data_IF_881446912062
#
_entry.id   IF_881446912062
#
_cell.length_a   1.000
_cell.length_b   1.000
_cell.length_c   1.000
_cell.angle_alpha   90.00
_cell.angle_beta   90.00
_cell.angle_gamma   90.00
#
_symmetry.space_group_name_H-M   'P 1'
#
loop_
_entity.id
_entity.type
_entity.pdbx_description
1 polymer ?
#
# COMPACT_ATOMS: atom_id res chain seq x y z
N UNK A 1 -28.94 28.45 -7.81
CA UNK A 1 -28.35 28.47 -6.25
C UNK A 1 -27.99 26.97 -6.28
N UNK A 2 -26.80 27.04 -5.90
CA UNK A 2 -26.07 25.43 -5.81
C UNK A 2 -26.10 25.09 -4.09
N UNK A 3 -27.14 24.03 -3.78
CA UNK A 3 -27.15 23.67 -2.52
C UNK A 3 -25.89 24.04 -1.44
N UNK A 4 -26.09 25.06 -0.57
CA UNK A 4 -24.91 24.62 0.54
C UNK A 4 -25.10 23.34 1.34
N UNK A 5 -25.89 22.97 1.18
CA UNK A 5 -26.09 20.94 2.07
C UNK A 5 -24.86 19.88 1.20
N UNK A 6 -24.66 20.38 -0.06
CA UNK A 6 -24.41 19.40 -0.67
C UNK A 6 -22.64 19.52 -0.53
N UNK A 7 -22.32 20.85 -0.67
CA UNK A 7 -20.78 21.38 -0.10
C UNK A 7 -20.50 20.42 1.03
N UNK A 8 -21.34 20.71 1.88
CA UNK A 8 -21.17 19.94 3.26
C UNK A 8 -20.59 18.81 3.38
N UNK A 9 -21.56 18.04 2.89
CA UNK A 9 -21.47 16.18 3.07
C UNK A 9 -20.29 16.29 1.99
N UNK A 10 -19.94 16.82 0.92
CA UNK A 10 -18.46 16.08 -0.18
C UNK A 10 -17.55 16.60 0.97
N UNK A 11 -17.05 17.75 1.50
CA UNK A 11 -16.27 18.21 2.37
C UNK A 11 -15.98 16.86 3.60
N UNK A 12 -16.87 16.42 4.26
CA UNK A 12 -16.87 15.21 5.11
C UNK A 12 -16.40 14.12 4.82
N UNK A 13 -16.16 13.81 2.86
CA UNK A 13 -16.15 12.62 2.41
C UNK A 13 -14.62 12.37 2.23
N UNK A 14 -14.13 13.98 1.51
CA UNK A 14 -12.67 13.80 2.10
C UNK A 14 -11.84 13.63 3.24
N UNK A 15 -12.41 14.48 4.09
CA UNK A 15 -11.83 14.71 5.33
C UNK A 15 -11.67 13.24 5.66
N UNK A 16 -12.83 12.29 5.97
CA UNK A 16 -12.71 10.99 5.75
C UNK A 16 -11.95 10.33 5.45
N UNK A 17 -11.78 10.29 4.23
CA UNK A 17 -10.60 9.27 3.54
C UNK A 17 -9.51 10.04 4.05
N UNK A 18 -8.92 10.85 4.26
CA UNK A 18 -7.83 11.84 4.51
C UNK A 18 -7.04 11.24 6.06
N UNK A 19 -8.23 11.26 6.84
CA UNK A 19 -8.38 10.88 8.51
C UNK A 19 -8.45 9.23 8.59
N UNK A 20 -8.91 8.59 7.68
CA UNK A 20 -8.88 6.76 7.47
C UNK A 20 -7.42 6.40 7.29
N UNK A 21 -6.66 7.29 6.09
CA UNK A 21 -5.11 7.18 5.71
C UNK A 21 -4.11 7.76 6.83
N UNK A 22 -4.92 8.89 7.77
CA UNK A 22 -3.49 8.50 8.67
C UNK A 22 -3.79 8.39 9.90
N UNK A 23 -4.71 7.68 10.19
CA UNK A 23 -5.57 6.71 11.15
C UNK A 23 -4.69 5.07 10.80
N UNK A 24 -4.83 4.61 9.77
CA UNK A 24 -3.71 3.33 9.17
C UNK A 24 -2.17 3.80 9.37
N UNK A 25 -1.76 4.81 8.91
CA UNK A 25 -0.40 5.58 9.08
C UNK A 25 0.23 5.61 10.59
N UNK A 26 -0.53 5.86 11.53
CA UNK A 26 -0.88 5.78 12.96
C UNK A 26 -0.04 4.80 13.24
N UNK A 27 -1.45 3.80 12.96
CA UNK A 27 -1.07 2.43 13.66
C UNK A 27 0.18 2.10 13.22
N UNK A 28 0.29 1.98 11.82
CA UNK A 28 1.83 1.46 11.10
C UNK A 28 3.03 1.90 11.92
N UNK A 29 3.17 3.22 12.30
CA UNK A 29 4.05 3.76 12.93
C UNK A 29 4.25 3.23 14.91
N UNK A 30 2.83 2.95 15.22
CA UNK A 30 3.25 2.61 16.27
C UNK A 30 3.25 1.08 16.89
N UNK A 31 3.74 0.30 15.55
CA UNK A 31 3.57 -0.97 15.49
C UNK A 31 2.31 -1.94 15.61
N UNK A 32 1.19 -1.06 15.83
CA UNK A 32 0.26 -1.71 16.32
C UNK A 32 -0.21 -3.23 15.45
N UNK A 33 -1.28 -4.26 15.98
CA UNK A 33 -1.46 -5.27 15.13
C UNK A 33 -2.41 -4.90 14.28
N UNK A 34 -2.38 -5.13 12.87
CA UNK A 34 -3.47 -4.89 11.58
C UNK A 34 -3.61 -6.34 11.00
N UNK A 35 -4.34 -6.34 10.27
CA UNK A 35 -5.35 -7.29 9.74
C UNK A 35 -5.57 -6.18 7.96
N UNK A 36 -4.96 -6.73 7.30
CA UNK A 36 -5.02 -6.56 5.95
C UNK A 36 -5.66 -7.58 5.01
N UNK A 37 -7.22 -7.35 4.58
CA UNK A 37 -7.83 -8.22 3.65
C UNK A 37 -6.77 -7.95 2.31
N UNK A 38 -6.67 -9.19 1.64
CA UNK A 38 -6.27 -9.90 0.30
C UNK A 38 -6.94 -10.01 -0.68
N UNK A 39 -7.24 -9.10 -2.22
CA UNK A 39 -7.76 -9.17 -2.81
C UNK A 39 -7.42 -9.48 -4.23
N UNK A 40 -7.65 -11.00 -4.76
CA UNK A 40 -7.47 -11.54 -6.00
C UNK A 40 -8.54 -11.50 -6.91
N UNK A 41 -9.57 -11.61 -6.36
CA UNK A 41 -11.02 -11.54 -7.82
C UNK A 41 -11.60 -10.23 -7.97
N UNK A 42 -12.09 -10.03 -9.59
CA UNK A 42 -12.54 -8.96 -9.78
C UNK A 42 -13.54 -8.07 -9.08
N UNK A 43 -14.56 -9.20 -8.32
CA UNK A 43 -16.02 -8.27 -7.57
C UNK A 43 -15.36 -7.72 -6.62
N UNK A 44 -15.99 -6.90 -7.28
CA UNK A 44 -16.08 -5.05 -5.51
C UNK A 44 -16.98 -5.76 -4.20
N UNK A 45 -17.85 -6.69 -4.74
CA UNK A 45 -18.57 -6.99 -3.21
C UNK A 45 -17.36 -7.96 -2.29
N UNK A 46 -16.52 -8.96 -2.99
CA UNK A 46 -15.74 -9.30 -2.04
C UNK A 46 -15.00 -8.18 -0.78
N UNK A 47 -14.32 -6.77 -1.75
CA UNK A 47 -13.53 -6.25 -1.06
C UNK A 47 -14.64 -4.92 -0.25
N UNK A 48 -16.00 -5.25 -0.09
CA UNK A 48 -17.05 -4.28 0.36
C UNK A 48 -17.21 -5.16 1.52
N UNK A 49 -16.61 -6.52 1.76
CA UNK A 49 -17.38 -7.28 2.60
C UNK A 49 -16.67 -7.62 3.42
N UNK A 50 -15.50 -7.48 3.04
CA UNK A 50 -13.82 -7.37 3.76
C UNK A 50 -13.62 -6.23 4.76
N UNK A 51 -14.24 -5.26 4.10
CA UNK A 51 -14.21 -3.76 4.31
C UNK A 51 -15.47 -3.71 5.72
N UNK A 52 -16.67 -4.42 5.53
CA UNK A 52 -17.65 -4.66 6.64
C UNK A 52 -17.14 -5.83 8.38
N UNK A 53 -16.13 -6.38 7.60
CA UNK A 53 -15.80 -7.37 8.37
C UNK A 53 -14.86 -6.72 9.23
N UNK A 54 -14.10 -5.61 8.82
CA UNK A 54 -13.44 -4.29 9.71
C UNK A 54 -11.73 -4.73 9.74
N UNK A 55 -11.54 -5.39 8.70
CA UNK A 55 -10.06 -4.58 8.37
C UNK A 55 -9.66 -4.04 8.07
N UNK A 56 -8.28 -3.38 8.61
CA UNK A 56 -7.57 -2.24 8.38
C UNK A 56 -7.13 -1.48 7.30
N UNK A 57 -7.21 -2.52 6.20
CA UNK A 57 -6.89 -2.17 4.82
C UNK A 57 -6.94 -3.16 4.13
N UNK A 58 -7.90 -3.13 2.53
CA UNK A 58 -7.77 -4.11 1.57
C UNK A 58 -6.60 -3.63 0.50
N UNK A 59 -5.99 -4.87 0.26
CA UNK A 59 -5.11 -4.81 -0.57
C UNK A 59 -5.75 -5.52 -1.87
N UNK A 60 -5.18 -5.04 -3.27
CA UNK A 60 -5.75 -5.55 -4.66
C UNK A 60 -4.41 -6.59 -4.66
N UNK A 61 -4.45 -7.10 -5.22
CA UNK A 61 -3.47 -8.11 -6.55
C UNK A 61 -3.11 -7.28 -7.36
N UNK A 62 -2.66 -6.80 -7.85
CA UNK A 62 -2.29 -6.25 -9.65
C UNK A 62 -1.29 -7.33 -10.23
N UNK A 63 -0.38 -8.12 -9.26
CA UNK A 63 0.89 -8.41 -9.52
C UNK A 63 0.54 -9.84 -10.08
N UNK A 64 0.01 -10.82 -8.94
CA UNK A 64 -0.07 -12.45 -9.35
C UNK A 64 -1.82 -12.87 -10.17
N UNK A 65 -2.49 -11.44 -10.52
CA UNK A 65 -3.79 -11.88 -11.01
C UNK A 65 -4.53 -10.97 -12.25
N UNK A 66 -5.16 -11.44 -13.07
CA UNK A 66 -5.72 -10.36 -14.36
C UNK A 66 -6.61 -9.15 -14.17
N UNK A 67 -6.44 -8.66 -12.55
CA UNK A 67 -7.24 -7.75 -12.35
C UNK A 67 -6.70 -6.58 -13.04
N UNK A 68 -7.73 -5.57 -13.46
CA UNK A 68 -7.28 -4.61 -14.71
C UNK A 68 -7.19 -3.04 -13.98
N UNK A 69 -6.75 -1.95 -14.15
CA UNK A 69 -6.93 -0.87 -13.38
C UNK A 69 -8.15 -0.61 -13.52
N UNK A 70 -9.29 -0.81 -14.38
CA UNK A 70 -10.32 -0.27 -14.39
C UNK A 70 -11.42 -1.08 -13.45
N UNK A 71 -10.68 -2.54 -13.40
CA UNK A 71 -11.59 -3.38 -12.20
C UNK A 71 -11.17 -3.19 -10.61
N UNK A 72 -9.66 -2.39 -10.85
CA UNK A 72 -8.96 -2.00 -9.51
C UNK A 72 -9.56 -0.82 -9.10
N UNK A 73 -10.24 0.34 -10.13
CA UNK A 73 -10.57 1.42 -9.48
C UNK A 73 -12.05 1.24 -8.88
N UNK A 74 -12.61 0.29 -9.75
CA UNK A 74 -14.84 -0.19 -8.75
C UNK A 74 -13.94 -0.91 -7.59
N UNK A 75 -13.15 -1.58 -7.27
CA UNK A 75 -12.73 -2.15 -6.08
C UNK A 75 -12.35 -0.81 -5.14
N UNK A 76 -11.67 -0.37 -5.46
CA UNK A 76 -11.16 1.23 -4.48
C UNK A 76 -12.53 1.73 -4.34
N UNK A 77 -13.21 2.00 -5.16
CA UNK A 77 -14.48 2.78 -5.16
C UNK A 77 -14.96 2.35 -4.15
N UNK A 78 -15.39 0.40 -4.27
CA UNK A 78 -16.21 -0.22 -3.14
C UNK A 78 -15.63 -0.35 -1.95
N UNK A 79 -14.35 -0.16 -1.45
CA UNK A 79 -13.86 -0.17 -0.26
C UNK A 79 -13.95 1.01 0.32
N UNK A 80 -14.26 2.25 -0.40
CA UNK A 80 -14.11 3.48 0.28
C UNK A 80 -15.35 3.97 0.10
N UNK A 81 -16.37 3.61 -0.19
CA UNK A 81 -17.74 3.44 -0.14
C UNK A 81 -17.88 3.21 1.24
N UNK A 82 -17.73 2.46 1.98
CA UNK A 82 -17.53 1.60 3.09
C UNK A 82 -16.52 2.27 4.22
N UNK A 83 -16.30 3.59 3.87
CA UNK A 83 -15.00 3.55 4.98
C UNK A 83 -13.85 3.10 5.08
N UNK A 84 -13.12 2.10 4.08
CA UNK A 84 -12.30 1.11 4.28
C UNK A 84 -11.01 2.26 3.22
N UNK A 85 -10.04 2.04 3.61
CA UNK A 85 -8.49 2.18 3.19
C UNK A 85 -8.32 0.89 2.45
N UNK A 86 -7.37 1.62 0.70
CA UNK A 86 -7.29 0.52 -0.33
C UNK A 86 -6.15 0.92 -1.17
N UNK A 87 -4.63 -0.32 -0.66
CA UNK A 87 -3.65 -0.09 -0.80
C UNK A 87 -3.22 -1.39 -2.12
N UNK A 88 -3.95 -0.89 -3.02
CA UNK A 88 -3.38 -2.08 -4.35
C UNK A 88 -1.52 -2.58 -4.03
N UNK A 89 -1.35 -4.03 -4.62
CA UNK A 89 0.17 -4.13 -4.84
C UNK A 89 0.39 -3.85 -6.22
N UNK A 90 1.71 -3.60 -6.87
CA UNK A 90 1.22 -3.19 -7.93
C UNK A 90 2.50 -4.01 -8.85
N UNK A 91 2.05 -4.20 -9.88
CA UNK A 91 2.72 -5.15 -11.01
C UNK A 91 4.29 -5.06 -11.20
N UNK A 92 4.92 -3.91 -11.47
CA UNK A 92 6.46 -3.57 -11.50
C UNK A 92 6.86 -2.10 -10.73
N UNK A 93 7.68 -1.95 -10.88
CA UNK A 93 8.42 -0.67 -10.43
C UNK A 93 7.80 0.85 -11.75
N UNK A 94 7.38 0.53 -12.78
CA UNK A 94 6.94 0.99 -14.08
C UNK A 94 5.58 2.29 -13.29
N UNK A 95 6.02 3.13 -13.30
CA UNK A 95 5.30 4.33 -12.97
C UNK A 95 4.17 4.36 -13.95
N UNK A 96 4.33 3.73 -14.82
CA UNK A 96 2.70 3.44 -16.09
C UNK A 96 1.80 2.62 -15.01
N UNK A 97 2.15 1.75 -14.19
CA UNK A 97 0.79 1.21 -13.82
C UNK A 97 0.85 1.60 -12.37
N UNK A 98 1.51 2.41 -11.70
CA UNK A 98 1.37 3.21 -10.50
C UNK A 98 0.14 4.60 -10.58
N UNK A 99 0.58 5.00 -11.63
CA UNK A 99 0.26 6.49 -11.78
C UNK A 99 -1.68 6.18 -12.05
N UNK A 100 -1.98 5.57 -13.02
CA UNK A 100 -3.85 5.10 -12.62
C UNK A 100 -4.49 4.54 -11.46
N UNK A 101 -3.63 4.20 -10.53
CA UNK A 101 -3.66 3.77 -9.60
C UNK A 101 -4.20 4.84 -8.29
N UNK A 102 -3.35 5.73 -8.32
CA UNK A 102 -3.10 6.52 -7.57
C UNK A 102 -4.44 7.62 -7.86
N UNK A 103 -4.80 8.02 -9.57
CA UNK A 103 -5.70 8.77 -10.37
C UNK A 103 -7.21 8.18 -9.97
N UNK A 104 -7.03 6.92 -9.68
CA UNK A 104 -8.28 6.33 -8.97
C UNK A 104 -8.76 6.15 -8.36
N UNK A 105 -7.86 7.15 -7.12
CA UNK A 105 -7.17 7.61 -5.96
C UNK A 105 -7.57 6.18 -4.94
N UNK A 106 -6.18 5.25 -5.34
CA UNK A 106 -5.76 4.49 -4.01
C UNK A 106 -5.33 5.44 -3.24
N UNK A 107 -5.21 5.08 -1.53
CA UNK A 107 -5.25 5.02 -0.63
C UNK A 107 -3.65 5.32 -0.26
N UNK A 108 -2.67 4.38 -0.66
CA UNK A 108 -1.32 4.05 -0.94
C UNK A 108 -1.42 2.86 -1.98
N UNK A 109 0.22 2.39 -2.10
CA UNK A 109 0.57 1.73 -2.61
C UNK A 109 1.56 0.45 -2.14
N UNK A 110 1.22 -0.53 -2.27
CA UNK A 110 2.73 -1.82 -2.21
C UNK A 110 3.12 -2.06 -3.43
N UNK A 111 4.98 -2.08 -2.85
CA UNK A 111 5.68 -2.31 -4.07
C UNK A 111 6.37 -3.69 -4.09
N UNK A 112 6.28 -4.05 -5.14
CA UNK A 112 6.86 -5.53 -4.93
C UNK A 112 8.53 -5.55 -5.35
N UNK A 113 9.34 -6.48 -5.04
CA UNK A 113 10.55 -6.44 -5.49
C UNK A 113 11.74 -5.35 -5.13
N UNK A 114 11.35 -4.72 -3.96
CA UNK A 114 12.24 -3.76 -3.61
C UNK A 114 14.04 -4.25 -3.60
N UNK A 115 14.99 -4.08 -3.95
CA UNK A 115 15.76 -4.86 -3.95
C UNK A 115 16.69 -3.44 -2.68
N UNK A 116 16.91 -2.50 -3.32
CA UNK A 116 18.00 -1.34 -2.86
C UNK A 116 17.26 -0.21 -2.25
N UNK A 117 17.73 0.91 -1.75
CA UNK A 117 17.04 2.46 -1.18
C UNK A 117 16.88 3.31 -2.60
N UNK A 118 17.61 2.84 -4.08
CA UNK A 118 17.59 3.70 -4.90
C UNK A 118 16.47 3.51 -5.43
N UNK A 119 15.85 1.93 -5.56
CA UNK A 119 14.63 1.60 -6.23
C UNK A 119 13.42 2.28 -4.95
N UNK A 120 13.49 2.29 -4.10
CA UNK A 120 12.48 2.32 -3.38
C UNK A 120 12.47 3.84 -3.37
N UNK A 121 13.40 4.85 -3.68
CA UNK A 121 13.68 6.32 -3.85
C UNK A 121 13.11 6.54 -4.80
N UNK A 122 13.09 6.17 -5.78
CA UNK A 122 12.51 6.34 -7.09
C UNK A 122 11.33 6.30 -7.28
N UNK A 123 10.63 5.47 -6.80
CA UNK A 123 9.20 4.99 -6.79
C UNK A 123 8.38 6.05 -5.80
N UNK A 124 9.20 6.48 -4.61
CA UNK A 124 8.77 7.93 -3.69
C UNK A 124 8.99 8.84 -4.41
N UNK A 125 9.88 8.96 -5.07
CA UNK A 125 9.88 10.20 -6.44
C UNK A 125 8.60 10.49 -7.07
N UNK A 126 8.16 9.21 -7.47
CA UNK A 126 6.82 9.34 -8.62
C UNK A 126 5.40 9.53 -7.64
N UNK A 127 5.68 9.05 -6.31
CA UNK A 127 4.54 8.79 -5.76
C UNK A 127 3.88 10.28 -4.93
N UNK A 128 5.19 10.75 -4.57
CA UNK A 128 5.15 12.14 -3.79
C UNK A 128 5.24 13.54 -4.77
N UNK A 129 3.64 14.25 -4.55
CA UNK A 129 3.94 15.71 -5.27
C UNK A 129 5.41 16.57 -4.73
N UNK A 130 4.90 17.21 -5.76
CA UNK A 130 6.57 18.73 -5.39
C UNK A 130 6.33 19.29 -3.57
N UNK A 131 7.33 19.56 -3.32
CA UNK A 131 8.36 19.96 -3.25
C UNK A 131 9.08 18.03 -3.17
N UNK A 132 8.06 17.32 -2.31
CA UNK A 132 8.91 15.68 -1.51
C UNK A 132 9.33 15.34 -2.84
N UNK A 133 8.55 15.06 -4.18
CA UNK A 133 8.81 14.46 -5.44
C UNK A 133 8.31 14.78 -6.36
N UNK A 134 8.26 14.21 -7.65
CA UNK A 134 8.12 14.44 -8.69
C UNK A 134 7.16 13.86 -9.64
N UNK A 135 5.75 13.38 -8.65
CA UNK A 135 4.47 13.56 -8.95
C UNK A 135 3.74 14.32 -9.72
N UNK A 136 3.43 13.93 -11.03
CA UNK A 136 2.61 14.99 -11.94
C UNK A 136 1.60 15.65 -11.42
N UNK A 137 0.95 16.52 -12.24
CA UNK A 137 -0.50 16.79 -11.38
C UNK A 137 -1.58 16.61 -12.58
N UNK A 138 -2.80 15.37 -11.96
CA UNK A 138 -4.13 15.52 -13.06
C UNK A 138 -5.58 15.81 -12.39
N UNK A 139 -6.14 15.47 -12.93
CA UNK A 139 -7.44 15.85 -12.35
C UNK A 139 -8.53 14.37 -12.86
N UNK A 140 -8.70 13.37 -11.44
CA UNK A 140 -9.22 12.20 -11.80
C UNK A 140 -10.04 12.47 -10.02
N UNK A 141 -10.28 11.50 -10.61
CA UNK A 141 -11.47 10.72 -8.82
C UNK A 141 -10.78 11.08 -7.32
N UNK A 142 -9.57 10.93 -8.04
CA UNK A 142 -8.37 10.97 -6.60
C UNK A 142 -9.17 12.59 -6.14
N UNK A 143 -8.85 13.47 -6.85
CA UNK A 143 -9.01 14.53 -6.47
C UNK A 143 -10.54 15.35 -6.37
N UNK A 144 -11.42 14.01 -6.72
CA UNK A 144 -13.32 14.44 -6.39
C UNK A 144 -13.34 15.36 -7.76
N UNK A 145 -12.71 14.81 -8.88
CA UNK A 145 -12.85 15.52 -10.43
C UNK A 145 -12.21 17.17 -10.27
N UNK A 146 -11.20 17.57 -9.54
CA UNK A 146 -10.86 18.82 -9.50
C UNK A 146 -11.25 19.41 -8.43
N UNK A 147 -12.67 19.23 -7.90
CA UNK A 147 -13.67 19.39 -6.98
C UNK A 147 -12.85 19.67 -5.57
N UNK A 148 -11.67 18.44 -5.29
CA UNK A 148 -10.87 18.99 -4.07
C UNK A 148 -9.78 18.74 -4.24
N UNK A 149 -9.15 19.14 -5.43
CA UNK A 149 -7.90 19.06 -5.94
C UNK A 149 -6.60 19.64 -5.07
N UNK A 150 -6.47 20.83 -3.95
CA UNK A 150 -6.04 21.98 -3.71
C UNK A 150 -5.72 21.39 -1.82
N UNK A 151 -6.85 20.14 -1.62
CA UNK A 151 -6.96 19.46 -0.16
C UNK A 151 -6.23 18.56 -0.69
N UNK A 152 -6.40 17.44 -2.03
CA UNK A 152 -5.88 16.48 -1.99
C UNK A 152 -4.16 16.35 -2.19
N UNK A 153 -3.58 17.51 -3.07
CA UNK A 153 -2.26 17.79 -3.25
C UNK A 153 -1.55 18.35 -1.53
N UNK A 154 -1.95 18.76 -1.15
CA UNK A 154 -2.24 19.61 0.27
C UNK A 154 -1.98 18.46 1.46
N UNK A 155 -2.59 17.58 1.11
CA UNK A 155 -2.43 16.42 2.25
C UNK A 155 -2.14 15.00 1.89
N UNK A 156 -1.71 14.95 0.61
CA UNK A 156 -1.14 13.63 -0.23
C UNK A 156 -0.08 13.39 0.64
N UNK A 157 1.14 14.07 0.68
CA UNK A 157 2.78 13.70 0.98
C UNK A 157 2.65 13.19 2.65
N UNK A 158 1.68 13.68 3.28
CA UNK A 158 1.58 13.39 4.74
C UNK A 158 0.64 12.01 4.68
N UNK A 159 -0.40 11.80 4.13
CA UNK A 159 -1.34 11.11 4.26
C UNK A 159 -1.31 9.69 3.42
N UNK A 160 -1.02 9.84 2.51
CA UNK A 160 -0.58 8.80 1.26
C UNK A 160 0.32 7.26 2.32
N UNK A 161 0.24 6.16 2.02
CA UNK A 161 0.27 4.89 2.41
C UNK A 161 1.70 4.07 1.66
N UNK A 162 2.75 4.15 1.64
CA UNK A 162 4.02 3.51 1.06
C UNK A 162 4.19 1.99 1.37
N UNK A 163 3.78 1.49 0.95
CA UNK A 163 4.32 -0.25 1.45
C UNK A 163 5.61 -0.93 0.52
N UNK A 164 6.61 -1.45 0.87
CA UNK A 164 7.79 -2.64 0.33
C UNK A 164 7.43 -3.89 0.28
N UNK A 165 7.68 -4.56 -0.66
CA UNK A 165 7.83 -6.06 -0.20
C UNK A 165 9.67 -6.51 -0.10
N UNK A 166 9.82 -7.20 0.51
CA UNK A 166 10.80 -7.52 0.71
C UNK A 166 10.82 -9.28 -0.19
N UNK A 167 11.51 -9.56 -0.96
CA UNK A 167 11.24 -10.51 -1.26
C UNK A 167 12.58 -11.39 -1.94
N UNK A 168 13.58 -10.52 -1.75
CA UNK A 168 14.87 -11.63 -2.44
C UNK A 168 15.85 -11.36 -1.09
N UNK A 169 17.10 -12.52 -1.75
CA UNK A 169 18.23 -12.12 -0.38
C UNK A 169 18.64 -10.69 -0.81
N UNK A 170 19.05 -10.55 -2.05
CA UNK A 170 19.56 -9.32 -2.24
C UNK A 170 18.69 -8.23 -1.32
N UNK A 171 17.15 -7.93 -1.29
CA UNK A 171 16.95 -7.33 -0.51
C UNK A 171 16.70 -7.35 1.10
N UNK A 172 17.32 -8.56 1.54
CA UNK A 172 17.11 -9.15 2.80
C UNK A 172 18.73 -7.84 3.12
N UNK A 173 20.06 -8.29 2.33
CA UNK A 173 21.35 -7.85 2.29
C UNK A 173 21.50 -6.30 2.00
N UNK A 174 20.18 -5.91 1.99
CA UNK A 174 20.44 -4.21 2.05
C UNK A 174 19.34 -3.63 2.80
N UNK A 175 18.66 -4.32 3.68
CA UNK A 175 17.21 -4.00 4.06
C UNK A 175 17.64 -2.93 4.87
N UNK A 176 18.91 -2.80 5.79
CA UNK A 176 19.17 -1.83 6.42
C UNK A 176 19.08 -0.43 5.77
N UNK A 177 19.32 -0.14 4.65
CA UNK A 177 19.33 0.90 3.78
C UNK A 177 18.08 1.38 3.28
N UNK A 178 17.25 -0.11 3.05
CA UNK A 178 15.88 0.05 2.27
C UNK A 178 14.73 0.46 3.71
N UNK A 179 15.20 0.43 4.85
CA UNK A 179 14.34 1.04 5.74
C UNK A 179 13.86 2.55 6.48
N UNK A 180 15.38 2.84 5.80
CA UNK A 180 15.69 4.51 5.95
C UNK A 180 14.79 5.73 4.81
N UNK A 181 14.26 4.76 3.78
CA UNK A 181 13.53 5.61 2.74
C UNK A 181 12.47 5.95 3.41
N UNK A 182 12.48 7.41 3.10
CA UNK A 182 11.49 8.64 3.38
C UNK A 182 10.34 9.07 3.06
N UNK A 183 9.48 8.69 3.78
CA UNK A 183 7.74 8.09 3.34
C UNK A 183 7.61 6.71 3.35
N UNK A 184 8.31 5.67 3.52
CA UNK A 184 8.21 4.06 3.50
C UNK A 184 7.44 4.56 5.14
N UNK A 185 6.22 3.20 5.02
CA UNK A 185 5.50 3.29 5.81
C UNK A 185 5.61 1.66 6.92
N UNK A 186 5.19 1.09 5.96
CA UNK A 186 5.88 -0.63 6.44
C UNK A 186 6.72 -1.56 5.04
N UNK A 187 6.86 -2.61 5.73
CA UNK A 187 7.79 -3.61 4.84
C UNK A 187 6.72 -4.94 5.11
N UNK A 188 6.34 -5.08 3.71
CA UNK A 188 6.15 -6.53 3.83
C UNK A 188 7.03 -7.72 3.11
N UNK A 189 7.06 -8.97 4.03
CA UNK A 189 8.14 -10.27 3.79
C UNK A 189 7.21 -10.97 3.13
N UNK A 190 7.95 -11.21 1.91
CA UNK A 190 7.84 -12.68 0.86
C UNK A 190 8.21 -14.10 0.66
N UNK A 191 8.09 -14.45 2.13
CA UNK A 191 8.61 -15.79 2.04
C UNK A 191 8.59 -17.13 1.28
N UNK A 192 7.96 -16.86 0.14
CA UNK A 192 7.96 -17.97 -1.01
C UNK A 192 8.73 -17.31 -1.81
N UNK A 193 8.90 -16.40 -2.37
CA UNK A 193 9.64 -15.29 -3.24
C UNK A 193 11.23 -15.46 -2.77
N UNK A 194 11.42 -15.25 -1.11
CA UNK A 194 12.61 -15.51 -0.42
C UNK A 194 13.09 -16.73 -0.77
N UNK A 195 12.22 -17.84 -0.84
CA UNK A 195 12.51 -19.10 -0.61
C UNK A 195 13.06 -19.46 -1.85
N UNK A 196 12.56 -19.56 -3.22
CA UNK A 196 12.98 -19.33 -4.61
C UNK A 196 14.25 -18.92 -4.64
N UNK A 197 14.58 -17.42 -4.06
CA UNK A 197 15.99 -17.08 -4.27
C UNK A 197 17.17 -17.54 -3.37
N UNK A 198 16.73 -18.12 -2.68
CA UNK A 198 17.82 -19.36 -1.57
C UNK A 198 17.75 -20.72 -2.42
N UNK A 199 17.54 -20.64 -3.46
CA UNK A 199 17.59 -22.11 -4.17
C UNK A 199 16.49 -23.15 -2.79
N UNK A 200 15.63 -22.87 -2.49
CA UNK A 200 14.97 -23.70 -1.83
C UNK A 200 13.35 -23.41 -1.92
N UNK A 201 13.03 -23.35 -3.28
CA UNK A 201 11.55 -22.75 -3.51
C UNK A 201 10.50 -23.83 -2.85
N UNK A 202 9.33 -22.50 -2.38
CA UNK A 202 8.01 -23.46 -1.57
C UNK A 202 8.90 -23.48 0.19
N UNK A 203 9.70 -24.13 0.02
CA UNK A 203 10.11 -23.81 1.89
C UNK A 203 10.02 -23.16 2.81
N UNK A 204 9.11 -22.15 2.52
CA UNK A 204 8.91 -21.51 3.85
C UNK A 204 9.55 -21.27 5.34
N UNK A 205 9.32 -22.46 5.86
CA UNK A 205 9.87 -22.71 7.15
C UNK A 205 11.10 -22.92 6.86
N UNK A 206 11.88 -23.55 5.67
CA UNK A 206 13.30 -23.71 5.69
C UNK A 206 14.05 -22.75 6.75
N UNK A 207 15.16 -22.87 7.49
CA UNK A 207 16.07 -22.29 8.23
C UNK A 207 17.02 -20.95 7.99
N UNK A 208 17.18 -21.14 6.44
CA UNK A 208 17.51 -19.92 5.96
C UNK A 208 16.56 -18.67 5.63
N UNK A 209 15.27 -19.27 5.34
CA UNK A 209 14.18 -18.46 5.18
C UNK A 209 13.68 -17.58 6.12
N UNK A 210 13.87 -18.42 7.37
CA UNK A 210 13.74 -18.09 8.59
C UNK A 210 14.81 -17.09 8.97
N UNK A 211 15.57 -17.34 8.89
CA UNK A 211 16.63 -16.31 9.67
C UNK A 211 16.64 -15.04 8.37
N UNK A 212 16.64 -14.96 6.84
CA UNK A 212 16.26 -13.90 6.37
C UNK A 212 14.88 -12.87 7.10
N UNK A 213 14.03 -13.52 7.22
CA UNK A 213 12.48 -13.18 7.49
C UNK A 213 12.80 -12.50 8.81
N UNK A 214 13.33 -12.96 9.86
CA UNK A 214 14.05 -12.35 10.84
C UNK A 214 15.04 -11.52 10.89
N UNK A 215 15.98 -10.88 9.86
CA UNK A 215 16.71 -10.01 9.85
C UNK A 215 15.73 -8.71 8.69
N UNK A 216 14.86 -9.25 8.28
CA UNK A 216 13.81 -8.14 7.95
C UNK A 216 13.26 -7.68 9.50
N UNK A 217 12.57 -8.49 10.05
CA UNK A 217 12.12 -7.71 11.23
C UNK A 217 12.66 -7.16 12.32
N UNK A 218 13.75 -7.75 12.71
CA UNK A 218 14.67 -6.82 13.25
C UNK A 218 15.34 -5.98 12.70
N UNK A 219 15.81 -5.18 11.58
CA UNK A 219 15.77 -4.15 10.92
C UNK A 219 14.53 -3.20 11.00
N UNK A 220 13.27 -3.94 10.55
CA UNK A 220 12.24 -2.90 10.72
C UNK A 220 11.69 -2.42 12.37
N UNK A 221 12.34 -3.41 13.05
CA UNK A 221 11.95 -2.72 14.09
C UNK A 221 12.72 -1.94 15.04
N UNK A 222 14.07 -1.98 14.43
CA UNK A 222 15.27 -0.43 14.98
C UNK A 222 15.35 0.30 14.20
N UNK A 223 14.50 0.15 12.92
CA UNK A 223 13.57 1.74 12.10
C UNK A 223 12.35 1.98 13.11
N UNK A 224 11.66 1.44 13.84
CA UNK A 224 10.77 1.90 14.00
C UNK A 224 9.22 1.80 13.01
N UNK A 225 9.58 0.86 12.02
CA UNK A 225 8.54 0.39 11.01
C UNK A 225 7.90 -0.60 11.20
N UNK A 226 6.82 -1.00 11.08
CA UNK A 226 5.56 -2.17 10.79
C UNK A 226 6.61 -3.18 9.80
N UNK A 227 5.94 -4.32 10.03
CA UNK A 227 6.52 -5.25 9.22
C UNK A 227 5.47 -6.47 9.08
N UNK A 228 5.20 -6.67 7.70
CA UNK A 228 4.02 -7.25 7.66
C UNK A 228 4.17 -9.10 7.09
N UNK A 229 3.50 -9.76 7.22
CA UNK A 229 3.29 -11.11 6.28
C UNK A 229 2.19 -11.62 5.95
N UNK A 230 2.06 -12.01 4.57
CA UNK A 230 0.72 -12.65 4.47
C UNK A 230 0.46 -14.09 4.77
N UNK A 231 -0.97 -14.46 5.50
CA UNK A 231 -0.90 -15.43 6.14
C UNK A 231 -2.06 -16.40 5.68
N UNK A 232 -1.90 -17.45 4.66
CA UNK A 232 -2.73 -18.30 4.03
C UNK A 232 -3.58 -19.14 4.98
N UNK A 233 -3.32 -19.47 6.23
CA UNK A 233 -3.70 -20.38 7.06
C UNK A 233 -4.02 -19.43 8.54
N UNK A 234 -4.88 -19.66 8.93
CA UNK A 234 -5.30 -19.23 10.39
C UNK A 234 -4.27 -19.93 11.83
N UNK A 235 -3.77 -21.22 10.82
CA UNK A 235 -2.79 -22.00 11.90
C UNK A 235 -1.19 -21.78 11.54
N UNK A 236 -1.10 -20.77 10.75
CA UNK A 236 0.20 -19.93 10.24
C UNK A 236 0.86 -18.78 11.38
N UNK A 237 0.85 -18.95 13.02
CA UNK A 237 1.12 -18.29 13.53
C UNK A 237 2.80 -18.70 13.79
#
# INVERSE_FOLDING_TARGET
MINQSRFFTREIKIEQRINNRLALKKKFANREKTFGGWISYRDPAIAETFTKAGFDFIAIDMEHTTITTDEANRIITSVQSEGGVCIPRQVSHNNDYMKPLLEAGADGIMMPMINNIEEANTILNNFKFPPQGGRSFGVNRAHGYGFDFDRYISTWNNSGLFLVQIESIKAVENIDAIVKADGLDAVMIGPYDISGSLQVPGETNHPKVREAARTVVDACESAGLSCITQVADVKSD
#
